data_IF_283597841050
#
_entry.id   IF_283597841050
#
_cell.length_a   1.000
_cell.length_b   1.000
_cell.length_c   1.000
_cell.angle_alpha   90.00
_cell.angle_beta   90.00
_cell.angle_gamma   90.00
#
_symmetry.space_group_name_H-M   'P 1'
#
loop_
_entity.id
_entity.type
_entity.pdbx_description
1 polymer ?
#
# COMPACT_ATOMS: atom_id res chain seq x y z
N UNK A 1 5.74 73.32 44.48
CA UNK A 1 6.71 72.08 44.76
C UNK A 1 6.18 70.48 44.94
N UNK A 2 5.64 70.05 43.47
CA UNK A 2 6.84 68.73 43.05
C UNK A 2 6.10 67.52 43.60
N UNK A 3 5.60 66.40 42.40
CA UNK A 3 5.43 66.38 41.10
C UNK A 3 4.94 65.13 41.14
N UNK A 4 3.76 64.88 40.00
CA UNK A 4 3.84 63.91 38.70
C UNK A 4 4.18 62.66 39.45
N UNK A 5 3.69 61.73 38.23
CA UNK A 5 2.90 61.53 36.91
C UNK A 5 1.91 60.50 36.96
N UNK A 6 0.65 60.56 36.25
CA UNK A 6 0.44 60.43 34.56
C UNK A 6 0.97 59.15 34.36
N UNK A 7 0.38 57.94 34.19
CA UNK A 7 -1.16 58.32 33.19
C UNK A 7 -2.03 57.41 32.54
N UNK A 8 -3.18 57.85 32.22
CA UNK A 8 -4.20 56.65 31.70
C UNK A 8 -3.63 56.00 30.68
N UNK A 9 -4.03 54.52 29.84
CA UNK A 9 -4.17 54.10 28.93
C UNK A 9 -5.05 53.53 28.42
N UNK A 10 -5.87 53.62 27.57
CA UNK A 10 -6.87 53.09 26.87
C UNK A 10 -6.49 51.59 26.29
N UNK A 11 -7.20 50.43 27.00
CA UNK A 11 -7.21 49.47 26.07
C UNK A 11 -7.35 49.36 25.19
N UNK A 12 -7.11 49.59 23.73
CA UNK A 12 -7.79 49.58 22.57
C UNK A 12 -8.08 47.85 22.12
N UNK A 13 -9.28 47.71 21.97
CA UNK A 13 -9.95 46.50 21.68
C UNK A 13 -9.12 46.67 19.87
N UNK A 14 -7.93 45.76 19.81
CA UNK A 14 -7.18 45.33 18.31
C UNK A 14 -8.42 44.53 17.88
N UNK A 15 -9.40 44.65 17.06
CA UNK A 15 -10.18 43.59 16.05
C UNK A 15 -9.14 43.32 15.20
N UNK A 16 -8.66 41.92 15.51
CA UNK A 16 -8.05 41.13 14.37
C UNK A 16 -9.24 40.59 13.36
N UNK A 17 -9.19 41.09 12.36
CA UNK A 17 -9.93 40.80 11.16
C UNK A 17 -8.71 40.02 10.83
N UNK A 18 -9.42 38.68 11.01
CA UNK A 18 -8.70 37.49 10.11
C UNK A 18 -9.36 37.35 8.90
N UNK A 19 -8.85 38.28 7.84
CA UNK A 19 -9.16 37.83 6.85
C UNK A 19 -8.43 36.89 6.33
N UNK A 20 -9.49 35.61 6.33
CA UNK A 20 -9.51 34.44 5.46
C UNK A 20 -9.47 34.90 3.99
N UNK A 21 -8.51 35.10 3.51
CA UNK A 21 -7.85 34.78 2.09
C UNK A 21 -7.92 33.55 1.76
N UNK A 22 -8.75 32.95 1.19
CA UNK A 22 -9.25 31.64 0.61
C UNK A 22 -7.42 31.64 -0.42
N UNK A 23 -6.37 31.02 -0.22
CA UNK A 23 -5.61 30.52 -0.80
C UNK A 23 -6.00 29.20 -1.53
N UNK A 24 -7.05 29.07 -2.47
CA UNK A 24 -7.02 28.64 -3.47
C UNK A 24 -5.96 29.36 -4.51
N UNK A 25 -4.45 28.49 -4.28
CA UNK A 25 -3.95 28.70 -5.67
C UNK A 25 -4.41 27.56 -6.51
N UNK A 26 -5.37 27.43 -7.59
CA UNK A 26 -5.67 26.51 -8.19
C UNK A 26 -4.28 26.33 -9.13
N UNK A 27 -3.82 24.86 -8.72
CA UNK A 27 -2.20 24.76 -9.43
C UNK A 27 -2.72 24.31 -10.78
N UNK A 28 -2.01 24.67 -11.65
CA UNK A 28 -2.86 24.43 -13.30
C UNK A 28 -2.10 22.72 -13.64
N UNK A 29 -2.88 21.70 -12.64
CA UNK A 29 -2.62 20.63 -12.68
C UNK A 29 -3.56 19.89 -14.63
N UNK A 30 -3.07 19.54 -15.32
CA UNK A 30 -3.66 19.29 -16.60
C UNK A 30 -4.46 18.36 -16.22
N UNK A 31 -4.58 17.50 -15.48
CA UNK A 31 -5.94 16.38 -15.82
C UNK A 31 -6.95 16.90 -14.16
N UNK A 32 -8.08 16.15 -14.19
CA UNK A 32 -8.64 16.37 -13.04
C UNK A 32 -8.81 15.06 -12.30
N UNK A 33 -9.15 15.48 -10.90
CA UNK A 33 -9.01 14.72 -9.64
C UNK A 33 -10.91 14.57 -9.21
N UNK A 34 -11.29 12.95 -9.15
CA UNK A 34 -12.31 13.16 -7.91
C UNK A 34 -12.54 12.25 -7.13
N UNK A 35 -12.83 11.90 -5.55
CA UNK A 35 -13.73 13.55 -5.58
C UNK A 35 -13.04 14.59 -5.24
N UNK A 36 -11.71 14.76 -4.87
CA UNK A 36 -10.88 16.02 -4.72
C UNK A 36 -9.66 15.71 -5.18
N UNK A 37 -8.56 16.74 -4.93
CA UNK A 37 -6.74 16.42 -5.30
C UNK A 37 -6.39 16.10 -3.99
N UNK A 38 -6.14 15.47 -3.60
CA UNK A 38 -5.18 14.54 -2.31
C UNK A 38 -3.67 14.94 -2.48
N UNK A 39 -2.93 15.39 -1.73
CA UNK A 39 -1.13 15.08 -1.59
C UNK A 39 -0.89 14.04 -2.57
N UNK A 40 -1.13 12.81 -2.11
CA UNK A 40 -1.01 11.68 -2.65
C UNK A 40 -2.25 10.47 -2.70
N UNK A 41 -1.95 9.67 -3.68
CA UNK A 41 -2.93 8.75 -4.01
C UNK A 41 -2.23 7.58 -3.43
N UNK A 42 -2.98 6.77 -2.74
CA UNK A 42 -2.87 5.28 -2.61
C UNK A 42 -2.52 4.38 -3.48
N UNK A 43 -1.69 3.40 -4.17
CA UNK A 43 -1.55 2.97 -4.97
C UNK A 43 -1.65 1.52 -4.78
N UNK A 44 -0.89 0.65 -3.75
CA UNK A 44 -0.64 -0.54 -3.09
C UNK A 44 -0.70 -0.66 -1.54
N UNK A 45 -1.97 -0.89 -1.10
CA UNK A 45 -2.17 -0.42 0.53
C UNK A 45 -3.00 -1.05 0.84
N UNK A 46 -2.48 -2.18 1.19
CA UNK A 46 -2.44 -3.23 2.18
C UNK A 46 -2.24 -3.67 3.55
N UNK A 47 -1.37 -3.71 4.09
CA UNK A 47 -0.41 -3.67 4.86
C UNK A 47 0.09 -2.70 5.38
N UNK A 48 1.22 -2.41 7.01
CA UNK A 48 1.80 -1.79 7.52
C UNK A 48 3.05 -1.66 6.62
N UNK A 49 3.40 -3.12 5.44
CA UNK A 49 4.77 -2.66 4.97
C UNK A 49 4.22 -3.23 3.41
N UNK A 50 3.27 -3.27 2.96
CA UNK A 50 2.69 -2.94 1.53
C UNK A 50 2.04 -1.54 1.64
N UNK A 51 2.73 -0.80 1.52
CA UNK A 51 2.50 0.81 1.01
C UNK A 51 3.41 1.57 0.46
N UNK A 52 2.40 2.04 -0.94
CA UNK A 52 2.95 2.35 -2.08
C UNK A 52 2.14 3.86 -2.45
N UNK A 53 2.45 4.86 -2.47
CA UNK A 53 1.97 5.98 -2.64
C UNK A 53 2.39 6.77 -3.62
N UNK A 54 1.63 7.57 -4.40
CA UNK A 54 2.26 8.75 -5.27
C UNK A 54 1.56 9.79 -5.24
N UNK A 55 2.59 10.91 -5.71
CA UNK A 55 2.16 12.25 -5.15
C UNK A 55 0.62 12.71 -6.26
N UNK A 56 -0.06 12.97 -5.72
CA UNK A 56 -1.33 13.34 -6.14
C UNK A 56 -1.59 14.75 -6.54
N UNK A 57 -1.09 15.81 -6.23
CA UNK A 57 -1.63 17.49 -5.67
C UNK A 57 -0.47 18.00 -7.39
N UNK A 58 0.89 17.45 -7.47
CA UNK A 58 1.66 18.11 -8.49
C UNK A 58 2.71 17.62 -9.14
N UNK A 59 2.50 16.19 -9.37
CA UNK A 59 2.98 15.70 -10.02
C UNK A 59 2.66 14.15 -10.23
N UNK A 60 3.20 13.98 -12.01
CA UNK A 60 2.32 13.06 -12.79
C UNK A 60 3.17 12.18 -12.39
N UNK A 61 2.16 10.65 -12.08
CA UNK A 61 2.14 9.42 -11.34
C UNK A 61 3.58 8.77 -12.93
N UNK A 62 2.65 8.85 -13.98
CA UNK A 62 3.88 8.53 -15.43
C UNK A 62 5.69 9.52 -15.46
N UNK A 63 5.87 9.90 -14.43
CA UNK A 63 7.17 11.10 -14.28
C UNK A 63 7.56 10.58 -13.14
N UNK A 64 7.16 9.92 -11.81
CA UNK A 64 8.08 10.08 -10.43
C UNK A 64 7.72 8.55 -9.80
N UNK A 65 8.41 8.33 -9.20
CA UNK A 65 8.32 6.72 -8.52
C UNK A 65 7.25 7.37 -7.07
N UNK A 66 6.57 5.86 -7.32
CA UNK A 66 5.77 5.69 -6.10
C UNK A 66 7.08 6.03 -4.37
N UNK A 67 6.49 6.21 -3.73
CA UNK A 67 6.94 6.35 -2.45
C UNK A 67 6.56 5.12 -1.65
N UNK A 68 7.49 5.03 -0.51
CA UNK A 68 6.71 4.16 0.91
C UNK A 68 7.01 5.74 2.14
N UNK A 69 5.80 5.99 2.79
CA UNK A 69 6.32 7.28 3.74
C UNK A 69 6.30 8.38 2.43
N UNK A 70 7.20 9.46 3.22
CA UNK A 70 7.24 10.89 3.26
C UNK A 70 8.22 10.88 2.01
N UNK A 71 9.56 9.91 2.25
CA UNK A 71 10.57 10.01 1.71
C UNK A 71 11.40 8.90 1.12
N UNK A 72 11.13 7.76 0.99
CA UNK A 72 11.09 6.69 0.38
C UNK A 72 10.92 6.19 -0.80
N UNK A 73 12.01 6.45 -2.32
CA UNK A 73 11.14 5.64 -3.17
C UNK A 73 11.23 4.32 -3.37
N UNK A 74 10.40 4.06 -4.04
CA UNK A 74 9.96 2.23 -4.05
C UNK A 74 10.03 2.51 -5.82
N UNK A 75 10.76 1.75 -6.33
CA UNK A 75 11.31 1.41 -7.86
C UNK A 75 9.76 0.43 -8.06
N UNK A 76 8.97 0.85 -8.61
CA UNK A 76 7.89 0.44 -9.32
C UNK A 76 7.62 1.48 -10.66
N UNK A 77 7.87 0.59 -11.95
CA UNK A 77 7.49 1.32 -13.13
C UNK A 77 6.75 0.48 -13.88
N UNK A 78 6.04 0.81 -14.87
CA UNK A 78 5.00 0.27 -15.87
C UNK A 78 5.04 0.76 -16.62
N UNK A 79 5.05 0.52 -17.86
CA UNK A 79 5.70 0.42 -19.60
C UNK A 79 4.42 0.23 -20.29
N UNK A 80 3.87 0.69 -21.10
CA UNK A 80 3.26 0.04 -22.39
C UNK A 80 3.89 0.29 -23.71
N UNK A 81 3.69 -0.70 -24.43
CA UNK A 81 4.38 -0.40 -25.76
C UNK A 81 2.42 -0.77 -26.94
N UNK A 82 2.89 0.30 -27.45
CA UNK A 82 1.44 0.21 -28.58
C UNK A 82 2.09 0.36 -29.55
N UNK A 83 1.62 -0.40 -30.81
CA UNK A 83 2.72 -1.03 -31.66
C UNK A 83 4.40 -1.10 -31.88
N UNK A 84 4.80 0.03 -32.34
CA UNK A 84 6.45 -0.28 -31.79
C UNK A 84 6.89 0.80 -30.94
N UNK A 85 6.15 1.57 -30.71
CA UNK A 85 6.24 3.11 -29.66
C UNK A 85 6.13 2.54 -27.98
N UNK A 86 6.81 2.89 -27.23
CA UNK A 86 6.89 2.34 -25.67
C UNK A 86 6.75 3.66 -25.10
N UNK A 87 5.58 3.73 -24.19
CA UNK A 87 5.49 4.77 -22.93
C UNK A 87 5.39 4.79 -21.99
N UNK A 88 5.85 5.09 -20.62
CA UNK A 88 6.00 5.70 -19.47
C UNK A 88 4.50 6.26 -18.99
N UNK A 89 3.51 4.42 -18.43
CA UNK A 89 2.74 5.21 -17.81
C UNK A 89 2.80 5.17 -15.91
N UNK A 90 4.01 4.57 -15.49
CA UNK A 90 3.91 4.76 -14.02
C UNK A 90 5.72 4.49 -13.82
N UNK A 91 5.58 5.46 -12.84
CA UNK A 91 7.73 5.65 -12.27
C UNK A 91 8.30 6.90 -13.22
N UNK A 92 9.47 6.82 -13.17
CA UNK A 92 10.39 7.95 -13.17
C UNK A 92 10.43 7.45 -14.82
N UNK A 93 10.65 8.49 -15.62
CA UNK A 93 10.57 8.19 -17.15
C UNK A 93 12.17 7.69 -17.55
N UNK A 94 11.99 6.29 -18.13
CA UNK A 94 13.18 5.46 -18.85
C UNK A 94 12.81 5.76 -20.61
N UNK A 95 10.95 5.98 -21.06
CA UNK A 95 10.99 6.03 -22.43
C UNK A 95 11.34 7.63 -22.81
N UNK A 96 11.39 8.04 -23.39
CA UNK A 96 11.26 9.35 -24.41
C UNK A 96 9.41 9.68 -24.11
N UNK A 97 8.44 8.56 -24.57
CA UNK A 97 7.24 8.85 -24.67
C UNK A 97 6.75 8.72 -22.99
N UNK A 98 5.97 9.40 -23.05
CA UNK A 98 5.24 9.43 -21.20
C UNK A 98 3.66 9.34 -21.50
N UNK A 99 2.34 8.55 -20.74
CA UNK A 99 1.25 8.88 -21.33
C UNK A 99 1.13 10.11 -21.26
N UNK A 100 0.01 10.95 -21.20
CA UNK A 100 0.01 11.96 -20.95
C UNK A 100 -1.69 11.82 -19.68
N UNK A 101 -1.68 12.37 -18.67
CA UNK A 101 -2.71 11.68 -18.14
C UNK A 101 -3.77 12.30 -18.18
N UNK A 102 -5.17 12.19 -17.98
CA UNK A 102 -6.57 13.14 -18.36
C UNK A 102 -7.20 12.96 -17.34
N UNK A 103 -7.40 12.02 -16.45
CA UNK A 103 -7.95 11.78 -14.97
C UNK A 103 -7.70 11.35 -13.57
N UNK A 104 -7.77 11.40 -12.64
CA UNK A 104 -7.64 10.52 -11.77
C UNK A 104 -8.82 10.80 -10.83
N UNK A 105 -9.31 9.37 -10.54
CA UNK A 105 -10.56 8.72 -9.59
C UNK A 105 -10.33 7.96 -8.62
N UNK A 106 -10.42 8.12 -7.06
CA UNK A 106 -10.06 7.17 -6.46
C UNK A 106 -11.33 7.24 -5.61
N UNK A 107 -11.57 5.77 -5.04
CA UNK A 107 -12.79 5.68 -3.83
C UNK A 107 -11.93 4.72 -2.80
N UNK A 108 -13.17 4.09 -1.99
CA UNK A 108 -12.57 3.40 -0.77
C UNK A 108 -11.56 2.18 -0.70
N UNK A 109 -11.41 1.65 -1.75
CA UNK A 109 -10.16 0.42 -2.18
C UNK A 109 -9.29 0.72 -3.47
N UNK A 110 -10.30 1.38 -4.38
CA UNK A 110 -9.20 2.24 -5.75
C UNK A 110 -8.82 2.94 -5.95
N UNK A 111 -7.62 2.94 -7.06
CA UNK A 111 -7.02 4.69 -7.47
C UNK A 111 -7.20 4.02 -9.26
N UNK A 112 -7.84 5.02 -10.04
CA UNK A 112 -7.90 4.70 -11.06
C UNK A 112 -7.29 5.73 -11.51
N UNK A 113 -6.48 6.06 -12.67
CA UNK A 113 -5.88 6.64 -13.64
C UNK A 113 -5.83 6.08 -14.99
N UNK A 114 -6.64 7.48 -15.57
CA UNK A 114 -7.04 7.72 -17.03
C UNK A 114 -5.99 8.46 -17.28
N UNK A 115 -5.00 7.88 -18.70
CA UNK A 115 -4.13 8.76 -19.73
C UNK A 115 -4.46 7.95 -21.02
N UNK A 116 -3.59 8.71 -22.20
CA UNK A 116 -3.47 8.58 -22.96
C UNK A 116 -1.82 7.88 -23.40
N UNK A 117 -1.96 7.09 -24.65
CA UNK A 117 -0.52 7.01 -24.60
C UNK A 117 -0.88 6.63 -26.03
N UNK A 118 -0.31 7.57 -26.93
CA UNK A 118 -0.22 8.09 -28.17
C UNK A 118 -1.49 7.35 -28.92
N UNK A 119 -2.59 6.46 -30.06
CA UNK A 119 -3.10 6.47 -30.54
C UNK A 119 -4.89 5.79 -29.48
N UNK A 120 -3.87 5.35 -28.41
CA UNK A 120 -4.67 4.26 -27.23
C UNK A 120 -5.01 4.88 -26.19
N UNK A 121 -6.56 4.96 -25.22
CA UNK A 121 -6.44 5.34 -24.40
C UNK A 121 -6.31 3.96 -23.50
N UNK A 122 -5.49 4.10 -21.87
CA UNK A 122 -5.00 4.01 -20.95
C UNK A 122 -5.33 3.75 -19.98
N UNK A 123 -6.23 3.22 -18.88
CA UNK A 123 -6.56 3.01 -17.82
C UNK A 123 -5.85 1.72 -16.73
N UNK A 124 -5.19 2.78 -15.93
CA UNK A 124 -4.57 2.30 -14.52
C UNK A 124 -5.60 1.70 -13.69
N UNK A 125 -5.87 0.74 -12.95
CA UNK A 125 -6.64 0.11 -11.69
C UNK A 125 -5.93 -0.05 -10.84
N UNK A 126 -5.48 0.55 -9.64
CA UNK A 126 -4.39 0.51 -8.35
C UNK A 126 -5.79 -0.19 -7.54
N UNK A 127 -6.32 -1.48 -7.13
CA UNK A 127 -7.05 -1.97 -6.03
C UNK A 127 -6.42 -2.65 -5.47
N UNK A 128 -6.29 -2.33 -3.99
CA UNK A 128 -6.32 -2.65 -2.68
C UNK A 128 -7.99 -3.32 -1.98
N UNK A 129 -7.61 -4.66 -2.37
CA UNK A 129 -9.02 -5.05 -1.74
C UNK A 129 -9.39 -4.91 -0.27
N UNK A 130 -10.46 -4.41 0.12
CA UNK A 130 -11.08 -4.35 2.04
C UNK A 130 -12.36 -5.59 1.79
N UNK A 131 -11.87 -6.51 1.93
CA UNK A 131 -13.31 -7.35 1.91
C UNK A 131 -13.39 -7.89 3.64
N UNK A 132 -14.04 -6.55 4.14
CA UNK A 132 -14.69 -6.31 5.79
C UNK A 132 -16.01 -6.45 5.38
N UNK A 133 -17.07 -6.02 4.76
CA UNK A 133 -18.27 -5.37 4.65
C UNK A 133 -18.86 -6.73 4.08
N UNK A 134 -19.16 -8.09 4.47
CA UNK A 134 -20.03 -8.71 4.07
C UNK A 134 -20.90 -9.62 5.43
N UNK A 135 -21.99 -9.23 5.83
CA UNK A 135 -22.69 -10.07 7.23
C UNK A 135 -23.09 -11.57 7.00
N UNK A 136 -22.49 -11.53 5.44
CA UNK A 136 -22.33 -13.01 5.19
C UNK A 136 -21.28 -14.20 5.11
N UNK A 137 -20.14 -13.48 4.86
CA UNK A 137 -18.81 -14.27 4.99
C UNK A 137 -18.11 -13.06 6.02
N UNK A 138 -17.14 -13.86 6.64
CA UNK A 138 -16.58 -13.44 7.83
C UNK A 138 -15.29 -13.79 7.15
N UNK A 139 -14.62 -13.39 5.50
CA UNK A 139 -13.39 -13.94 5.07
C UNK A 139 -12.10 -13.22 5.28
N UNK A 140 -11.74 -13.06 6.67
CA UNK A 140 -10.75 -13.31 7.43
C UNK A 140 -9.33 -13.23 6.73
N UNK A 141 -9.81 -14.26 5.66
CA UNK A 141 -8.09 -15.12 4.64
C UNK A 141 -8.30 -14.01 3.66
N UNK A 142 -9.01 -13.42 3.22
CA UNK A 142 -9.49 -12.02 2.07
C UNK A 142 -8.56 -11.23 2.62
N UNK A 143 -9.26 -10.67 3.46
CA UNK A 143 -9.21 -9.66 4.44
C UNK A 143 -7.31 -9.41 4.60
N UNK A 144 -6.67 -10.38 5.27
CA UNK A 144 -5.48 -10.88 5.04
C UNK A 144 -4.64 -10.71 4.81
N UNK A 145 -4.89 -11.48 3.40
CA UNK A 145 -3.78 -11.34 2.25
C UNK A 145 -3.47 -9.96 2.09
N UNK A 146 -2.00 -9.74 1.93
CA UNK A 146 -0.70 -8.56 1.82
C UNK A 146 -0.39 -8.22 0.50
N UNK A 147 -1.70 -8.77 -0.16
CA UNK A 147 -1.63 -8.34 -1.86
C UNK A 147 -2.75 -7.51 -2.20
N UNK A 148 -2.16 -6.47 -3.36
CA UNK A 148 -2.87 -5.44 -4.32
C UNK A 148 -3.03 -5.76 -5.40
N UNK A 149 -3.53 -5.17 -6.45
CA UNK A 149 -3.32 -5.50 -7.55
C UNK A 149 -3.32 -4.53 -8.75
N UNK A 150 -2.50 -4.66 -9.49
CA UNK A 150 -2.69 -3.48 -10.69
C UNK A 150 -3.49 -4.10 -11.83
N UNK A 151 -4.19 -3.73 -12.78
CA UNK A 151 -4.94 -3.68 -13.80
C UNK A 151 -4.85 -2.73 -14.79
N UNK A 152 -4.35 -3.03 -15.61
CA UNK A 152 -3.72 -1.83 -16.79
C UNK A 152 -4.67 -2.31 -17.84
N UNK A 153 -5.26 -1.74 -18.60
CA UNK A 153 -6.48 -1.76 -19.54
C UNK A 153 -6.36 -1.07 -20.95
N UNK A 154 -6.36 -0.74 -22.25
CA UNK A 154 -6.38 -0.34 -23.64
C UNK A 154 -7.57 -0.74 -24.49
N UNK A 155 -7.90 0.34 -24.85
CA UNK A 155 -8.56 1.15 -25.84
C UNK A 155 -8.12 1.93 -27.18
N UNK A 156 -8.98 1.44 -28.30
CA UNK A 156 -7.93 2.14 -29.42
C UNK A 156 -9.11 3.45 -29.37
N UNK A 157 -8.66 4.63 -29.51
CA UNK A 157 -9.23 5.95 -29.42
C UNK A 157 -9.40 6.53 -31.13
N UNK A 158 -8.55 5.98 -31.87
CA UNK A 158 -9.21 6.82 -33.54
C UNK A 158 -9.14 5.85 -34.36
N UNK A 159 -9.90 4.36 -33.90
CA UNK A 159 -11.06 3.55 -34.47
C UNK A 159 -10.25 2.47 -35.47
N UNK A 160 -8.82 2.88 -35.53
CA UNK A 160 -7.67 1.62 -35.84
C UNK A 160 -7.41 0.40 -34.81
N UNK A 161 -6.81 -0.36 -35.28
CA UNK A 161 -6.50 -1.87 -34.60
C UNK A 161 -5.06 -1.45 -34.15
N UNK A 162 -4.49 -1.78 -32.89
CA UNK A 162 -3.30 -1.13 -32.30
C UNK A 162 -2.41 -2.88 -31.80
N UNK A 163 -1.40 -3.21 -31.69
CA UNK A 163 -0.94 -4.15 -30.73
C UNK A 163 -0.26 -3.47 -29.76
N UNK A 164 -0.62 -4.16 -28.63
CA UNK A 164 -0.58 -3.15 -27.27
C UNK A 164 0.30 -4.05 -26.31
N UNK A 165 1.30 -3.62 -25.59
CA UNK A 165 1.74 -4.81 -24.52
C UNK A 165 2.18 -4.01 -23.61
N UNK A 166 1.78 -4.89 -21.82
CA UNK A 166 2.19 -3.80 -20.89
C UNK A 166 3.19 -4.90 -19.84
N UNK A 167 4.21 -3.66 -19.93
CA UNK A 167 5.58 -4.16 -19.05
C UNK A 167 5.08 -3.69 -17.46
N UNK A 168 4.93 -4.82 -16.94
CA UNK A 168 5.29 -4.36 -15.23
C UNK A 168 6.21 -4.28 -14.92
N UNK A 169 7.18 -3.94 -14.21
CA UNK A 169 8.69 -3.68 -14.08
C UNK A 169 8.35 -2.75 -12.72
N UNK A 170 7.96 -3.71 -11.55
CA UNK A 170 7.81 -3.42 -9.85
C UNK A 170 7.31 -4.64 -9.57
N UNK A 171 7.59 -5.16 -8.03
CA UNK A 171 8.70 -4.21 -7.42
C UNK A 171 10.53 -4.13 -7.27
N UNK A 172 10.68 -3.47 -7.12
CA UNK A 172 12.42 -3.30 -7.32
C UNK A 172 12.68 -4.27 -5.68
N UNK A 173 13.83 -4.47 -5.77
CA UNK A 173 14.63 -4.69 -4.29
C UNK A 173 14.43 -3.33 -3.45
N UNK A 174 13.98 -2.26 -3.48
CA UNK A 174 13.67 -2.03 -2.70
C UNK A 174 11.73 -1.69 -1.56
N UNK A 175 11.46 -2.77 -2.36
CA UNK A 175 10.50 -3.72 -1.66
C UNK A 175 10.92 -4.64 -0.35
N UNK A 176 11.84 -4.98 -0.68
CA UNK A 176 12.04 -5.67 0.22
C UNK A 176 12.66 -5.20 1.74
N UNK A 177 13.33 -4.19 1.72
CA UNK A 177 14.02 -3.51 2.58
C UNK A 177 14.46 -1.50 2.03
N UNK A 178 14.53 -1.25 3.22
CA UNK A 178 14.85 0.19 3.31
C UNK A 178 16.79 0.37 3.17
N UNK A 179 17.16 -0.20 3.62
CA UNK A 179 18.99 -0.85 3.77
C UNK A 179 19.34 -1.18 2.38
N UNK A 180 19.53 -0.43 1.14
CA UNK A 180 19.69 -0.88 0.30
C UNK A 180 21.24 -1.87 -0.03
N UNK A 181 21.88 -1.29 1.10
CA UNK A 181 23.47 -2.28 0.89
C UNK A 181 23.04 -3.88 1.47
N UNK A 182 22.06 -4.13 1.84
CA UNK A 182 21.37 -5.77 2.12
C UNK A 182 21.56 -6.59 0.41
N UNK A 183 22.43 -7.68 1.13
CA UNK A 183 22.11 -8.48 -0.18
C UNK A 183 20.68 -9.28 -0.45
N UNK A 184 20.26 -9.08 -1.80
CA UNK A 184 18.98 -10.05 -2.28
C UNK A 184 19.09 -11.25 -2.53
N UNK A 185 17.94 -12.35 -2.83
CA UNK A 185 17.85 -13.22 -3.07
C UNK A 185 16.44 -13.14 -3.76
N UNK A 186 16.45 -14.24 -5.24
CA UNK A 186 15.16 -14.41 -5.75
C UNK A 186 15.11 -15.37 -6.42
N UNK A 187 13.81 -15.72 -7.00
CA UNK A 187 13.29 -16.58 -7.83
C UNK A 187 12.44 -16.71 -8.81
N UNK A 188 12.13 -17.68 -9.22
CA UNK A 188 10.55 -17.61 -10.43
C UNK A 188 10.52 -18.70 -10.74
N UNK A 189 8.41 -18.95 -10.39
CA UNK A 189 8.05 -20.61 -10.20
C UNK A 189 6.89 -19.83 -11.55
N UNK A 190 7.16 -20.85 -12.39
CA UNK A 190 5.95 -20.88 -13.45
C UNK A 190 5.13 -21.74 -13.53
N UNK A 191 4.31 -21.92 -14.60
CA UNK A 191 2.79 -23.22 -14.53
C UNK A 191 1.65 -21.75 -14.77
N UNK A 192 0.61 -22.48 -14.39
CA UNK A 192 -1.03 -21.19 -14.86
C UNK A 192 -0.20 -19.95 -14.84
N UNK A 193 0.52 -19.81 -13.87
CA UNK A 193 1.08 -18.13 -13.08
C UNK A 193 2.18 -18.47 -12.73
N UNK A 194 2.77 -16.95 -13.71
CA UNK A 194 4.62 -16.64 -13.65
C UNK A 194 4.25 -15.71 -11.90
N UNK A 195 5.41 -16.40 -10.95
CA UNK A 195 5.32 -16.10 -9.62
C UNK A 195 6.55 -15.39 -9.62
N UNK A 196 7.28 -14.19 -9.33
CA UNK A 196 8.71 -13.97 -8.90
C UNK A 196 8.17 -13.69 -7.62
N UNK A 197 9.31 -14.24 -6.38
CA UNK A 197 9.71 -13.84 -4.94
C UNK A 197 11.02 -13.20 -4.91
N UNK A 198 11.16 -12.12 -4.15
CA UNK A 198 12.72 -11.72 -3.72
C UNK A 198 12.54 -11.34 -1.91
N UNK A 199 13.66 -11.44 -1.61
CA UNK A 199 14.18 -11.41 -0.16
C UNK A 199 15.00 -11.31 0.26
N UNK A 200 15.37 -10.97 1.56
CA UNK A 200 16.96 -10.75 1.91
C UNK A 200 18.01 -12.23 1.82
N UNK A 201 19.10 -11.90 1.85
CA UNK A 201 19.97 -13.43 1.99
C UNK A 201 19.93 -13.28 3.57
N UNK A 202 20.03 -12.32 4.38
CA UNK A 202 20.38 -12.26 5.45
C UNK A 202 19.30 -10.91 6.58
N UNK A 203 18.07 -11.56 6.47
CA UNK A 203 16.84 -11.20 7.22
C UNK A 203 17.33 -10.96 8.75
N UNK A 204 16.83 -9.99 8.99
CA UNK A 204 16.85 -9.52 10.34
C UNK A 204 14.63 -9.63 10.71
N UNK A 205 14.83 -10.82 11.38
CA UNK A 205 13.53 -10.60 12.25
C UNK A 205 12.64 -9.83 13.05
N UNK A 206 11.69 -9.25 12.57
CA UNK A 206 10.77 -7.89 13.94
C UNK A 206 11.61 -6.89 13.42
N UNK A 207 12.59 -6.62 12.94
CA UNK A 207 13.28 -4.93 13.12
C UNK A 207 12.90 -4.57 11.70
N UNK A 208 12.75 -3.04 12.14
CA UNK A 208 12.36 -2.00 10.71
C UNK A 208 13.74 -1.33 10.73
N UNK A 209 13.64 -0.54 9.56
CA UNK A 209 14.70 0.07 9.12
C UNK A 209 13.83 1.56 8.06
N UNK A 210 14.04 2.37 8.56
CA UNK A 210 13.02 3.53 8.73
C UNK A 210 11.48 3.29 8.05
N UNK A 211 10.78 2.50 9.01
CA UNK A 211 9.31 1.64 9.30
C UNK A 211 9.12 0.99 8.20
N UNK A 212 10.38 -0.09 7.53
CA UNK A 212 10.24 -0.74 6.68
C UNK A 212 10.89 -2.25 6.84
N UNK A 213 10.41 -3.60 7.36
CA UNK A 213 10.40 -4.44 7.51
C UNK A 213 11.74 -5.00 6.95
N UNK A 214 12.69 -5.76 7.62
CA UNK A 214 13.75 -6.39 7.44
C UNK A 214 14.37 -7.60 6.83
N UNK A 215 12.82 -7.89 7.18
CA UNK A 215 12.36 -9.66 6.62
C UNK A 215 11.29 -9.97 5.73
N UNK A 216 11.09 -10.97 5.30
CA UNK A 216 9.75 -11.26 4.27
C UNK A 216 10.22 -11.68 2.46
N UNK A 217 9.21 -11.70 1.96
CA UNK A 217 9.31 -11.94 0.78
C UNK A 217 8.39 -10.86 0.06
N UNK A 218 8.65 -10.20 -0.73
CA UNK A 218 7.74 -9.72 -1.79
C UNK A 218 7.26 -10.21 -3.18
N UNK A 219 6.71 -10.23 -3.38
CA UNK A 219 6.04 -10.76 -4.66
C UNK A 219 5.62 -10.16 -5.90
N UNK A 220 5.93 -10.60 -6.82
CA UNK A 220 4.86 -10.36 -8.30
C UNK A 220 4.81 -11.47 -8.70
N UNK A 221 2.92 -11.24 -9.58
CA UNK A 221 2.68 -12.64 -9.67
C UNK A 221 1.75 -11.82 -11.35
N UNK A 222 1.39 -12.95 -12.17
CA UNK A 222 0.18 -12.64 -13.12
C UNK A 222 0.25 -14.45 -13.61
N UNK A 223 -1.33 -13.93 -14.00
CA UNK A 223 -1.59 -15.50 -15.08
C UNK A 223 -0.50 -15.36 -16.58
N UNK A 224 -0.48 -16.46 -16.78
CA UNK A 224 0.18 -16.99 -18.25
C UNK A 224 -0.69 -17.11 -19.22
N UNK A 225 -0.23 -16.13 -19.51
CA UNK A 225 -1.41 -16.19 -21.01
C UNK A 225 -0.58 -16.01 -22.25
N UNK A 226 -0.77 -16.43 -23.05
CA UNK A 226 -0.10 -16.28 -24.50
C UNK A 226 0.57 -14.73 -24.97
N UNK A 227 1.85 -14.63 -25.01
CA UNK A 227 2.50 -13.50 -25.11
C UNK A 227 2.95 -13.09 -23.77
N UNK A 228 2.69 -13.70 -22.51
CA UNK A 228 3.18 -13.55 -21.22
C UNK A 228 4.72 -14.01 -21.37
N UNK A 229 5.74 -12.91 -20.92
CA UNK A 229 7.17 -13.13 -20.52
C UNK A 229 7.56 -12.25 -19.37
N UNK A 230 8.32 -12.94 -18.93
CA UNK A 230 9.27 -12.55 -17.09
C UNK A 230 10.58 -12.36 -17.35
N UNK A 231 10.62 -11.85 -16.28
CA UNK A 231 12.86 -11.86 -15.69
C UNK A 231 12.58 -11.41 -14.65
N UNK A 232 13.66 -11.74 -13.82
CA UNK A 232 14.36 -10.78 -12.37
C UNK A 232 15.56 -10.78 -13.31
N UNK A 233 16.13 -9.25 -13.13
CA UNK A 233 17.26 -8.85 -13.48
C UNK A 233 17.75 -7.46 -13.26
N UNK A 234 18.95 -7.37 -13.51
CA UNK A 234 19.51 -5.53 -13.67
C UNK A 234 17.90 -5.14 -14.54
N UNK A 235 18.29 -3.51 -13.16
CA UNK A 235 16.95 -2.90 -14.21
C UNK A 235 17.11 -2.48 -15.56
N UNK A 236 18.53 -1.84 -15.78
CA UNK A 236 18.73 -1.23 -17.19
C UNK A 236 18.66 -2.09 -18.44
N UNK A 237 19.30 -3.35 -18.22
CA UNK A 237 18.99 -4.66 -19.05
C UNK A 237 17.83 -4.78 -19.06
N UNK A 238 16.69 -5.27 -17.81
CA UNK A 238 15.01 -5.41 -17.74
C UNK A 238 14.48 -4.85 -18.60
N UNK A 239 14.49 -3.31 -18.43
CA UNK A 239 13.80 -2.44 -18.90
C UNK A 239 14.28 -1.89 -20.42
N UNK A 240 15.24 -2.23 -20.93
CA UNK A 240 16.12 -1.74 -21.90
C UNK A 240 15.37 -3.00 -22.94
N UNK A 241 15.53 -4.60 -22.53
CA UNK A 241 14.66 -5.16 -23.56
C UNK A 241 13.46 -4.79 -23.72
N UNK A 242 12.70 -4.26 -22.37
CA UNK A 242 11.51 -3.93 -23.29
C UNK A 242 10.99 -2.95 -23.99
N UNK A 243 12.07 -1.83 -23.99
CA UNK A 243 11.94 -0.62 -24.40
C UNK A 243 12.33 -1.07 -26.21
N UNK A 244 13.17 -1.84 -26.56
CA UNK A 244 13.32 -2.33 -27.72
C UNK A 244 12.75 -3.82 -28.65
N UNK A 245 12.12 -4.02 -27.32
CA UNK A 245 11.40 -5.34 -28.38
C UNK A 245 9.75 -5.61 -27.63
N UNK A 246 9.48 -4.90 -26.36
CA UNK A 246 8.14 -4.66 -26.32
C UNK A 246 8.14 -6.58 -25.09
N UNK A 247 9.42 -7.06 -25.14
CA UNK A 247 8.92 -8.47 -24.73
C UNK A 247 10.34 -8.69 -23.66
N UNK A 248 9.97 -10.06 -22.79
CA UNK A 248 11.69 -10.19 -22.02
C UNK A 248 11.71 -11.33 -22.85
N UNK A 249 13.00 -11.63 -21.95
CA UNK A 249 13.88 -13.32 -22.76
C UNK A 249 13.36 -14.25 -21.97
N UNK A 250 12.84 -14.34 -20.68
CA UNK A 250 12.66 -15.54 -19.83
C UNK A 250 13.45 -15.84 -19.44
N UNK A 251 14.08 -15.95 -19.04
CA UNK A 251 15.97 -16.29 -18.32
C UNK A 251 15.75 -15.50 -17.12
N UNK A 252 16.31 -17.02 -16.09
CA UNK A 252 16.35 -16.65 -14.62
C UNK A 252 18.06 -15.67 -14.64
N UNK A 253 17.67 -14.82 -13.72
CA UNK A 253 19.43 -14.14 -13.34
C UNK A 253 19.86 -14.92 -12.00
N UNK A 254 20.50 -15.55 -12.01
CA UNK A 254 21.27 -16.53 -10.40
C UNK A 254 21.89 -15.68 -9.94
N UNK A 255 22.76 -14.69 -10.32
CA UNK A 255 23.62 -13.29 -9.73
C UNK A 255 23.06 -12.44 -8.34
N UNK A 256 22.83 -12.97 -7.25
CA UNK A 256 22.09 -12.63 -6.25
C UNK A 256 23.19 -11.08 -5.95
N UNK A 257 22.70 -10.30 -5.67
CA UNK A 257 23.37 -8.86 -5.70
C UNK A 257 22.77 -7.79 -4.20
N UNK A 258 23.47 -7.01 -4.13
CA UNK A 258 22.56 -6.35 -2.94
C UNK A 258 21.60 -5.29 -3.47
N UNK A 259 20.98 -4.69 -2.72
CA UNK A 259 19.60 -3.98 -3.82
C UNK A 259 20.04 -2.62 -3.96
N UNK A 260 20.96 -1.72 -3.85
CA UNK A 260 21.88 -0.88 -4.34
C UNK A 260 22.31 -1.04 -5.62
N UNK A 261 23.23 -2.53 -6.05
CA UNK A 261 23.80 -3.10 -7.18
C UNK A 261 23.03 -3.64 -8.23
N UNK A 262 22.95 -2.66 -9.76
CA UNK A 262 22.50 -2.81 -10.53
C UNK A 262 20.83 -3.04 -10.54
N UNK A 263 19.94 -2.44 -9.56
CA UNK A 263 18.92 -2.13 -8.96
C UNK A 263 17.88 -4.00 -8.94
N UNK A 264 18.15 -4.76 -8.75
CA UNK A 264 17.71 -6.28 -9.25
C UNK A 264 16.42 -6.27 -9.38
N UNK A 265 15.41 -6.18 -10.09
CA UNK A 265 13.68 -5.42 -10.66
C UNK A 265 13.03 -7.24 -11.19
N UNK A 266 11.99 -7.08 -10.31
CA UNK A 266 11.27 -8.58 -10.96
C UNK A 266 9.75 -7.75 -11.99
N UNK A 267 9.97 -8.43 -13.49
CA UNK A 267 9.56 -8.02 -14.04
C UNK A 267 8.74 -9.18 -14.84
N UNK A 268 7.17 -8.11 -15.35
CA UNK A 268 6.67 -9.72 -15.98
C UNK A 268 5.92 -8.49 -16.67
N UNK A 269 5.86 -9.36 -18.52
CA UNK A 269 5.11 -8.24 -19.62
C UNK A 269 4.13 -9.17 -20.26
N UNK A 270 3.10 -8.97 -20.20
CA UNK A 270 1.77 -9.20 -20.84
C UNK A 270 1.44 -8.85 -22.39
N UNK A 271 1.38 -9.22 -23.28
CA UNK A 271 0.61 -9.01 -24.85
C UNK A 271 -0.95 -8.93 -24.08
N UNK A 272 -1.60 -7.71 -24.69
CA UNK A 272 -3.58 -7.34 -24.82
C UNK A 272 -3.73 -8.14 -26.14
N UNK A 273 -2.85 -8.26 -27.08
CA UNK A 273 -3.15 -8.90 -28.94
C UNK A 273 -3.22 -7.04 -29.35
N UNK A 274 -4.17 -7.58 -30.42
CA UNK A 274 -4.41 -6.43 -30.95
C UNK A 274 -6.06 -6.02 -30.14
N UNK A 275 -6.03 -4.17 -29.86
CA UNK A 275 -6.80 -3.71 -29.28
C UNK A 275 -7.57 -2.52 -30.46
N UNK A 276 -8.95 -2.79 -29.59
CA UNK A 276 -9.93 -2.02 -30.65
C UNK A 276 -10.92 -0.98 -29.93
N UNK A 277 -11.87 -1.50 -30.25
CA UNK A 277 -13.07 -0.89 -29.31
C UNK A 277 -12.99 -1.27 -27.82
N UNK A 278 -12.92 -2.62 -28.23
CA UNK A 278 -13.56 -3.90 -26.56
C UNK A 278 -11.90 -3.44 -26.28
N UNK A 279 -12.49 -3.20 -24.22
CA UNK A 279 -11.06 -3.17 -23.28
C UNK A 279 -10.38 -4.55 -23.54
N UNK A 280 -9.24 -4.37 -23.80
CA UNK A 280 -8.31 -5.78 -22.85
C UNK A 280 -7.94 -5.44 -22.21
N UNK A 281 -7.39 -6.01 -20.92
CA UNK A 281 -6.45 -5.70 -19.62
C UNK A 281 -5.40 -7.03 -19.35
N UNK A 282 -4.43 -6.52 -18.88
CA UNK A 282 -3.55 -6.83 -17.86
C UNK A 282 -3.73 -6.91 -16.67
N UNK A 283 -3.82 -8.06 -15.46
CA UNK A 283 -3.36 -7.97 -14.25
C UNK A 283 -1.98 -8.67 -13.86
N UNK A 284 -1.78 -7.89 -12.64
CA UNK A 284 -0.55 -7.99 -11.81
C UNK A 284 -1.12 -7.91 -10.27
N UNK A 285 -0.54 -8.77 -9.71
CA UNK A 285 -0.76 -8.97 -8.04
C UNK A 285 0.48 -8.29 -7.52
N UNK A 286 0.85 -7.68 -6.40
CA UNK A 286 2.23 -7.49 -5.67
C UNK A 286 2.08 -7.13 -4.35
N UNK A 287 3.01 -7.50 -3.47
CA UNK A 287 2.99 -7.32 -2.45
C UNK A 287 4.00 -7.70 -1.48
N UNK A 288 3.90 -7.63 -0.09
CA UNK A 288 4.96 -8.46 0.32
C UNK A 288 4.49 -8.99 1.77
N UNK A 289 4.90 -10.71 2.41
CA UNK A 289 4.33 -11.36 2.83
C UNK A 289 5.08 -11.66 4.08
N UNK A 290 5.04 -12.07 5.52
CA UNK A 290 5.88 -12.21 5.98
C UNK A 290 5.46 -13.60 7.19
N UNK A 291 6.60 -14.39 7.68
CA UNK A 291 6.23 -15.58 8.71
C UNK A 291 7.18 -15.96 9.31
N UNK A 292 7.49 -15.49 10.73
CA UNK A 292 6.30 -14.86 11.84
C UNK A 292 6.14 -13.61 11.20
N UNK A 293 5.12 -13.00 11.41
CA UNK A 293 4.97 -11.76 11.12
C UNK A 293 5.02 -10.34 12.38
N UNK A 294 4.58 -11.08 13.51
CA UNK A 294 4.89 -10.11 14.77
C UNK A 294 4.64 -10.83 16.13
N UNK A 295 5.95 -10.56 16.83
CA UNK A 295 6.55 -11.07 18.08
C UNK A 295 5.69 -10.47 19.22
N UNK A 296 4.79 -11.58 20.19
CA UNK A 296 3.90 -11.00 21.35
C UNK A 296 4.45 -11.34 21.86
N UNK A 297 3.87 -11.17 23.50
CA UNK A 297 4.14 -11.76 25.01
C UNK A 297 2.79 -11.81 25.15
N UNK A 298 2.46 -13.35 25.87
CA UNK A 298 1.73 -13.48 27.13
C UNK A 298 1.79 -13.80 28.21
N UNK A 299 0.91 -14.02 29.04
CA UNK A 299 1.28 -14.87 30.77
C UNK A 299 2.43 -15.58 30.12
N UNK A 300 2.60 -16.52 29.33
CA UNK A 300 3.13 -17.80 29.09
C UNK A 300 4.94 -17.80 28.50
N UNK A 301 5.01 -16.48 27.99
CA UNK A 301 5.99 -15.95 27.71
C UNK A 301 5.91 -15.57 25.85
N UNK A 302 7.39 -15.36 25.29
CA UNK A 302 7.62 -14.76 23.87
C UNK A 302 6.37 -15.86 22.75
N UNK A 303 5.19 -15.02 21.41
CA UNK A 303 4.73 -15.84 20.95
C UNK A 303 5.09 -15.29 19.68
N UNK A 304 5.63 -16.40 19.15
CA UNK A 304 5.36 -15.77 17.48
C UNK A 304 4.18 -15.83 16.57
N UNK A 305 4.14 -14.82 16.22
CA UNK A 305 2.63 -15.25 15.07
C UNK A 305 2.43 -14.68 13.59
N UNK A 306 2.18 -15.82 12.89
CA UNK A 306 1.54 -15.76 11.76
C UNK A 306 0.58 -14.75 11.23
N UNK A 307 0.54 -14.34 10.29
CA UNK A 307 -0.85 -13.64 9.11
C UNK A 307 -1.61 -14.41 8.32
N UNK A 308 -2.94 -13.97 9.48
CA UNK A 308 -4.17 -15.13 9.53
C UNK A 308 -4.24 -15.52 8.05
N UNK A 309 -4.14 -15.06 6.73
CA UNK A 309 -4.17 -15.86 5.65
C UNK A 309 -3.38 -17.08 5.35
N UNK A 310 -2.27 -17.31 6.02
CA UNK A 310 -1.69 -18.90 6.80
C UNK A 310 -2.39 -20.16 7.07
N UNK A 311 -3.95 -19.65 7.85
CA UNK A 311 -4.81 -20.61 8.40
C UNK A 311 -5.34 -21.34 7.05
N UNK A 312 -5.25 -20.67 5.60
CA UNK A 312 -6.10 -21.40 4.65
C UNK A 312 -4.58 -22.13 3.67
N UNK A 313 -3.70 -20.86 3.70
CA UNK A 313 -2.56 -21.44 2.62
C UNK A 313 -1.18 -21.61 3.42
N UNK A 314 -0.44 -22.63 2.94
CA UNK A 314 0.81 -23.15 3.07
C UNK A 314 1.63 -22.41 3.12
N UNK A 315 1.90 -21.16 2.01
CA UNK A 315 2.85 -20.41 1.94
C UNK A 315 2.38 -18.99 1.36
N UNK A 316 3.00 -18.04 1.42
CA UNK A 316 3.01 -16.69 0.56
C UNK A 316 3.09 -16.94 -1.20
N UNK A 317 3.85 -17.92 -1.73
CA UNK A 317 3.31 -18.21 -2.73
C UNK A 317 2.15 -18.76 -3.46
N UNK A 318 2.05 -19.59 -1.93
CA UNK A 318 0.41 -20.07 -2.89
C UNK A 318 -0.91 -19.07 -2.36
N UNK A 319 -0.61 -18.32 -1.72
CA UNK A 319 -1.30 -17.00 -1.12
C UNK A 319 -1.43 -16.24 -2.58
N UNK A 320 -0.31 -15.56 -3.10
CA UNK A 320 -0.30 -14.74 -4.28
C UNK A 320 -1.04 -15.76 -5.69
N UNK A 321 -0.67 -17.06 -5.37
CA UNK A 321 -1.87 -17.54 -7.40
C UNK A 321 -3.29 -18.01 -6.46
N UNK A 322 -3.56 -17.83 -5.42
CA UNK A 322 -4.66 -17.70 -4.90
C UNK A 322 -5.59 -16.25 -5.71
N UNK A 323 -4.64 -15.45 -5.07
CA UNK A 323 -4.58 -13.94 -5.39
C UNK A 323 -5.03 -13.54 -6.68
N UNK A 324 -4.15 -14.39 -7.26
CA UNK A 324 -4.40 -14.17 -9.28
C UNK A 324 -5.27 -14.07 -9.38
N UNK A 325 -5.93 -15.64 -9.12
CA UNK A 325 -7.24 -15.74 -9.68
C UNK A 325 -8.53 -15.82 -9.14
N UNK A 326 -7.94 -14.97 -7.93
CA UNK A 326 -8.99 -14.20 -7.11
C UNK A 326 -9.70 -13.08 -7.83
N UNK A 327 -9.15 -12.14 -8.83
CA UNK A 327 -8.88 -10.60 -8.73
C UNK A 327 -10.38 -10.51 -9.15
N UNK A 328 -11.41 -11.35 -10.47
CA UNK A 328 -12.74 -10.63 -10.40
C UNK A 328 -13.38 -10.58 -9.41
N UNK A 329 -13.12 -11.73 -8.15
CA UNK A 329 -13.96 -11.67 -6.94
C UNK A 329 -13.31 -10.41 -6.33
N UNK A 330 -12.46 -10.07 -6.20
CA UNK A 330 -11.62 -9.37 -5.23
C UNK A 330 -12.21 -7.99 -5.60
N UNK A 331 -12.52 -7.25 -7.45
CA UNK A 331 -12.74 -6.55 -7.60
C UNK A 331 -14.36 -6.01 -7.55
N UNK A 332 -15.06 -7.28 -7.42
CA UNK A 332 -16.53 -7.11 -7.86
C UNK A 332 -16.86 -7.33 -6.31
N UNK A 333 -16.17 -7.77 -5.16
CA UNK A 333 -16.24 -6.98 -3.86
C UNK A 333 -15.97 -5.98 -3.25
N UNK A 334 -14.88 -5.35 -4.43
CA UNK A 334 -14.93 -4.08 -3.72
C UNK A 334 -15.29 -3.02 -4.67
N UNK A 335 -15.52 -2.90 -5.40
CA UNK A 335 -16.92 -2.29 -6.20
C UNK A 335 -17.75 -2.26 -5.33
N UNK A 336 -18.80 -3.15 -4.89
CA UNK A 336 -19.96 -3.30 -3.85
C UNK A 336 -19.73 -2.28 -2.61
N UNK A 337 -18.27 -2.84 -2.12
CA UNK A 337 -17.80 -1.98 -0.64
C UNK A 337 -17.81 -0.31 -1.03
N UNK A 338 -17.03 0.32 -2.08
CA UNK A 338 -17.05 1.32 -2.87
C UNK A 338 -18.10 1.88 -2.68
N UNK A 339 -19.01 1.64 -3.59
CA UNK A 339 -20.43 1.96 -3.58
C UNK A 339 -21.28 1.92 -2.30
N UNK A 340 -21.60 0.82 -1.34
CA UNK A 340 -21.99 0.99 -0.24
C UNK A 340 -21.46 1.78 0.78
N UNK A 341 -20.09 2.33 1.20
CA UNK A 341 -19.07 3.52 1.73
C UNK A 341 -19.78 4.97 0.90
N UNK A 342 -20.03 5.14 -0.75
CA UNK A 342 -19.78 6.22 -0.80
C UNK A 342 -21.62 6.50 -0.65
N UNK A 343 -22.57 5.72 -0.78
CA UNK A 343 -24.06 6.02 -0.82
C UNK A 343 -24.46 6.05 0.38
N UNK A 344 -23.81 5.57 1.09
CA UNK A 344 -24.28 5.56 2.94
C UNK A 344 -23.64 6.75 3.52
N UNK A 345 -22.73 7.04 3.14
CA UNK A 345 -21.54 8.84 3.43
C UNK A 345 -22.33 9.90 2.69
N UNK A 346 -22.92 9.80 1.86
CA UNK A 346 -23.31 10.84 0.52
C UNK A 346 -24.73 11.36 1.19
N UNK A 347 -25.49 10.65 2.09
CA UNK A 347 -27.01 11.05 2.73
C UNK A 347 -26.43 11.64 3.62
N UNK A 348 -25.13 12.10 4.35
CA UNK A 348 -24.73 12.96 5.02
C UNK A 348 -24.46 14.77 4.47
N UNK A 349 -22.99 14.24 3.56
CA UNK A 349 -22.82 15.00 2.50
C UNK A 349 -21.98 14.80 1.50
N UNK A 350 -21.62 15.08 0.91
CA UNK A 350 -20.80 14.89 -0.35
C UNK A 350 -19.04 14.61 -0.09
N UNK A 351 -18.85 15.95 0.85
CA UNK A 351 -17.32 16.24 1.25
C UNK A 351 -17.50 15.30 2.81
N UNK A 352 -17.94 14.96 3.10
CA UNK A 352 -17.82 13.73 3.85
C UNK A 352 -17.76 12.16 3.16
N UNK A 353 -18.41 11.81 2.37
CA UNK A 353 -18.13 10.87 1.47
C UNK A 353 -16.83 10.72 0.86
N UNK A 354 -16.75 11.90 0.54
CA UNK A 354 -15.09 12.54 -0.29
C UNK A 354 -14.18 11.94 0.81
N UNK A 355 -14.06 12.77 1.90
CA UNK A 355 -12.98 12.24 3.38
C UNK A 355 -13.51 10.47 3.80
N UNK A 356 -14.39 9.83 4.15
CA UNK A 356 -14.18 8.72 4.54
C UNK A 356 -13.54 7.86 3.28
N UNK A 357 -13.96 7.96 1.66
CA UNK A 357 -13.45 7.43 1.23
C UNK A 357 -11.60 7.69 0.47
N UNK A 358 -11.28 8.54 1.45
CA UNK A 358 -9.55 8.41 0.82
C UNK A 358 -9.77 8.23 2.51
N UNK A 359 -9.98 8.29 3.35
CA UNK A 359 -9.69 7.62 5.42
C UNK A 359 -9.73 5.86 4.90
N UNK A 360 -10.41 5.13 4.06
CA UNK A 360 -10.87 3.49 4.59
C UNK A 360 -9.61 3.13 4.11
N UNK A 361 -8.66 3.13 3.29
CA UNK A 361 -7.50 2.08 2.79
C UNK A 361 -6.38 2.82 3.96
N UNK A 362 -6.51 3.69 4.28
CA UNK A 362 -5.01 4.11 5.54
C UNK A 362 -5.81 3.54 6.82
N UNK A 363 -6.63 3.17 7.16
CA UNK A 363 -7.43 2.68 7.93
C UNK A 363 -7.10 1.51 8.03
N UNK A 364 -7.12 0.75 7.34
CA UNK A 364 -7.31 -0.45 6.74
C UNK A 364 -5.56 -1.25 6.80
N UNK A 365 -5.17 -0.09 6.41
CA UNK A 365 -3.68 -0.77 5.96
C UNK A 365 -2.96 -0.40 7.03
N UNK A 366 -3.24 0.30 8.18
CA UNK A 366 -2.55 0.06 9.43
C UNK A 366 -2.61 -1.59 10.51
N UNK A 367 -3.10 -2.18 9.70
CA UNK A 367 -3.91 -3.46 10.38
C UNK A 367 -2.86 -4.68 10.11
N UNK A 368 -2.81 -5.98 10.95
CA UNK A 368 -2.53 -6.74 10.49
C UNK A 368 -3.24 -7.96 11.30
N UNK A 369 -4.05 -8.72 11.05
CA UNK A 369 -4.50 -9.83 11.60
C UNK A 369 -3.55 -11.19 11.72
N UNK A 370 -3.48 -11.63 12.69
CA UNK A 370 -3.16 -12.62 12.89
C UNK A 370 -3.64 -13.57 13.64
N UNK A 371 -2.37 -14.83 13.85
CA UNK A 371 -2.62 -16.45 14.30
C UNK A 371 -1.67 -16.71 15.59
N UNK A 372 -1.89 -17.10 16.81
CA UNK A 372 -0.74 -17.42 17.81
C UNK A 372 -0.43 -19.01 17.22
N UNK A 373 0.91 -18.56 17.21
CA UNK A 373 2.03 -19.37 16.11
C UNK A 373 2.51 -19.80 14.62
N UNK A 374 3.48 -20.49 14.41
CA UNK A 374 3.46 -20.30 13.02
C UNK A 374 3.60 -21.93 12.49
N UNK A 375 3.29 -21.16 10.72
CA UNK A 375 3.15 -22.82 10.23
C UNK A 375 2.09 -23.34 10.49
N UNK A 376 1.90 -24.88 9.96
CA UNK A 376 0.76 -25.35 10.35
C UNK A 376 0.55 -25.98 11.90
N UNK A 377 1.61 -25.57 12.50
CA UNK A 377 1.05 -25.45 14.49
C UNK A 377 0.47 -23.90 14.70
N UNK A 378 0.34 -23.08 13.95
CA UNK A 378 -0.91 -21.66 14.08
C UNK A 378 -2.54 -22.41 15.05
N UNK A 379 -2.51 -21.64 16.43
CA UNK A 379 -3.93 -21.71 16.65
C UNK A 379 -5.06 -21.28 16.11
N UNK A 380 -5.76 -21.58 15.38
CA UNK A 380 -6.99 -20.90 14.48
C UNK A 380 -8.23 -20.03 15.43
N UNK A 381 -8.32 -20.46 17.00
CA UNK A 381 -8.86 -19.51 17.61
C UNK A 381 -8.06 -18.60 18.38
N UNK A 382 -7.17 -18.31 18.01
CA UNK A 382 -6.34 -17.55 18.40
C UNK A 382 -6.02 -16.40 17.56
N UNK A 383 -7.19 -15.67 17.77
CA UNK A 383 -7.04 -13.96 16.43
C UNK A 383 -6.83 -13.43 17.38
N UNK A 384 -5.70 -12.47 16.76
CA UNK A 384 -5.62 -10.61 17.68
C UNK A 384 -5.39 -9.97 16.10
N UNK A 385 -5.72 -8.63 16.20
CA UNK A 385 -5.33 -7.64 15.55
C UNK A 385 -4.29 -6.87 16.22
N UNK A 386 -3.27 -6.43 15.35
CA UNK A 386 -2.07 -5.46 15.32
C UNK A 386 -2.32 -4.31 14.59
N UNK A 387 -2.38 -3.06 15.07
CA UNK A 387 -2.24 -2.00 14.21
C UNK A 387 -1.00 -1.24 14.32
N UNK A 388 0.08 -1.00 13.44
CA UNK A 388 0.62 0.37 12.84
C UNK A 388 0.68 1.65 13.22
N UNK A 389 0.73 2.57 13.85
CA UNK A 389 0.65 3.74 13.72
C UNK A 389 2.33 4.09 13.09
N UNK A 390 1.76 4.61 11.84
CA UNK A 390 2.75 5.07 11.19
C UNK A 390 3.03 6.93 11.04
N UNK A 391 3.40 7.03 12.48
CA UNK A 391 3.48 8.69 12.70
C UNK A 391 4.63 9.11 11.86
N UNK A 392 4.55 10.29 11.25
CA UNK A 392 5.28 11.21 10.79
C UNK A 392 5.20 12.23 12.20
N UNK A 393 6.64 12.94 11.98
CA UNK A 393 6.55 13.69 13.25
C UNK A 393 6.24 14.93 12.34
N UNK A 394 5.97 15.89 12.96
CA UNK A 394 5.90 17.72 12.90
C UNK A 394 6.65 17.93 12.18
N UNK A 395 7.62 17.71 11.65
CA UNK A 395 8.83 18.13 10.68
C UNK A 395 9.19 17.03 9.98
N UNK A 396 8.16 16.40 9.64
CA UNK A 396 7.92 15.49 8.29
C UNK A 396 8.85 14.04 7.89
N UNK A 397 9.47 14.04 9.57
CA UNK A 397 10.44 12.83 9.83
C UNK A 397 9.25 11.83 10.62
N UNK A 398 10.11 10.41 9.65
CA UNK A 398 9.34 9.05 10.09
C UNK A 398 9.75 9.06 11.29
N UNK A 399 9.02 8.27 12.31
CA UNK A 399 8.37 8.30 13.64
C UNK A 399 9.19 6.78 13.70
N UNK A 400 9.60 6.07 14.80
CA UNK A 400 9.65 4.61 14.93
C UNK A 400 7.97 4.22 14.73
N UNK A 401 7.36 3.60 14.46
CA UNK A 401 5.91 2.95 14.30
C UNK A 401 5.65 2.57 15.67
N UNK A 402 5.00 2.76 16.25
CA UNK A 402 4.11 2.51 17.74
C UNK A 402 3.23 1.14 17.25
N UNK A 403 3.12 -0.23 17.89
CA UNK A 403 2.71 -0.95 17.66
C UNK A 403 0.92 -0.92 18.51
N UNK A 404 -0.05 -0.73 17.97
CA UNK A 404 -1.18 -0.86 18.62
C UNK A 404 -1.23 -0.34 19.88
N UNK A 405 -1.67 1.54 19.84
CA UNK A 405 -1.98 2.27 20.38
C UNK A 405 -3.18 2.28 20.91
N UNK A 406 -3.74 2.81 21.66
CA UNK A 406 -5.23 2.38 22.40
C UNK A 406 -6.22 3.81 21.42
N UNK A 407 -5.33 5.21 21.21
CA UNK A 407 -5.96 6.03 20.38
C UNK A 407 -6.15 5.88 19.35
N UNK A 408 -4.77 5.14 18.63
CA UNK A 408 -5.73 5.10 17.04
C UNK A 408 -6.44 3.82 16.88
N UNK A 409 -6.29 2.62 18.15
CA UNK A 409 -7.56 1.53 18.30
C UNK A 409 -8.89 2.14 17.80
N UNK A 410 -9.00 3.52 19.27
CA UNK A 410 -10.35 4.21 19.41
C UNK A 410 -10.63 4.74 17.96
N UNK A 411 -9.44 5.54 17.20
CA UNK A 411 -9.69 6.25 15.82
C UNK A 411 -10.53 5.68 14.92
N UNK A 412 -10.40 4.11 14.92
CA UNK A 412 -10.61 3.23 13.69
C UNK A 412 -11.75 2.26 14.38
N UNK A 413 -12.60 2.66 15.15
CA UNK A 413 -13.32 2.00 15.76
C UNK A 413 -14.37 1.91 14.83
N UNK A 414 -14.96 3.44 14.62
CA UNK A 414 -16.18 3.80 13.79
C UNK A 414 -16.33 3.19 12.59
N UNK A 415 -14.89 2.79 11.90
CA UNK A 415 -14.96 2.00 10.74
C UNK A 415 -14.86 0.59 11.02
N UNK A 416 -14.52 -0.23 12.09
CA UNK A 416 -14.50 -1.35 12.74
C UNK A 416 -15.68 -1.37 12.63
N UNK A 417 -16.48 -0.86 13.34
CA UNK A 417 -18.01 -0.88 13.93
C UNK A 417 -19.28 -0.93 12.35
N UNK A 418 -18.55 0.31 11.26
CA UNK A 418 -19.12 0.18 10.40
C UNK A 418 -18.94 -1.59 9.31
N UNK A 419 -17.95 -2.11 9.76
CA UNK A 419 -17.47 -2.81 8.45
C UNK A 419 -17.97 -4.41 9.33
N UNK A 420 -16.90 -4.74 10.07
CA UNK A 420 -17.12 -6.09 10.61
C UNK A 420 -16.57 -5.95 12.14
N UNK A 421 -17.64 -5.40 13.39
CA UNK A 421 -17.29 -5.26 14.71
C UNK A 421 -16.28 -6.54 15.35
N UNK A 422 -16.36 -7.90 14.75
CA UNK A 422 -15.48 -8.54 15.31
C UNK A 422 -13.78 -8.36 15.09
N UNK A 423 -13.59 -7.38 14.09
CA UNK A 423 -12.11 -6.97 13.97
C UNK A 423 -11.57 -5.97 14.91
N UNK A 424 -12.64 -5.23 15.58
CA UNK A 424 -12.33 -4.68 16.88
C UNK A 424 -12.25 -5.48 17.99
N UNK A 425 -12.98 -6.27 18.23
CA UNK A 425 -12.66 -7.43 19.40
C UNK A 425 -11.26 -8.14 19.94
N UNK A 426 -10.68 -8.24 17.72
CA UNK A 426 -9.30 -9.08 17.94
C UNK A 426 -8.34 -8.09 18.76
N UNK A 427 -8.61 -6.54 18.32
CA UNK A 427 -7.66 -5.62 18.73
C UNK A 427 -7.57 -5.16 20.08
N UNK A 428 -8.53 -5.35 20.87
CA UNK A 428 -9.43 -5.09 22.25
C UNK A 428 -8.79 -5.98 22.86
N UNK A 429 -8.83 -7.60 22.03
CA UNK A 429 -8.46 -8.87 22.96
C UNK A 429 -6.48 -8.80 22.79
N UNK A 430 -6.42 -7.98 21.82
CA UNK A 430 -4.33 -8.20 22.23
C UNK A 430 -4.13 -7.02 23.14
N UNK A 431 -4.53 -5.77 23.70
CA UNK A 431 -4.48 -4.91 24.24
C UNK A 431 -4.90 -5.69 25.68
N UNK A 432 -6.40 -6.29 25.89
CA UNK A 432 -6.69 -6.66 26.77
C UNK A 432 -5.27 -8.21 27.72
N UNK A 433 -5.29 -8.66 26.59
CA UNK A 433 -4.56 -9.85 27.13
C UNK A 433 -2.99 -9.27 27.33
N UNK A 434 -2.72 -8.43 27.04
CA UNK A 434 -1.28 -7.91 27.35
C UNK A 434 -1.41 -7.29 28.91
N UNK A 435 -2.26 -6.57 29.19
CA UNK A 435 -1.92 -6.19 30.85
C UNK A 435 -1.48 -6.71 31.75
N UNK A 436 -1.71 -8.18 32.03
CA UNK A 436 -1.03 -8.61 33.39
C UNK A 436 0.26 -9.00 33.01
N UNK A 437 0.88 -8.95 31.53
CA UNK A 437 2.41 -9.18 31.01
C UNK A 437 2.94 -7.63 31.32
N UNK A 438 2.30 -6.49 31.07
CA UNK A 438 2.96 -5.18 31.42
C UNK A 438 3.22 -5.12 32.74
N UNK A 439 2.68 -5.21 33.78
CA UNK A 439 2.74 -5.10 34.74
C UNK A 439 1.37 -4.26 35.52
N UNK A 440 0.95 -4.13 36.51
CA UNK A 440 -0.31 -3.96 37.08
C UNK A 440 -0.55 -2.45 37.48
N UNK A 441 -1.38 -1.97 36.19
CA UNK A 441 -1.12 -0.16 35.98
C UNK A 441 -3.02 0.21 36.28
N UNK A 442 -3.09 1.22 37.20
CA UNK A 442 -4.13 1.67 37.42
C UNK A 442 -5.47 2.34 36.19
N UNK A 443 -4.85 2.20 34.89
CA UNK A 443 -5.10 2.66 33.63
C UNK A 443 -4.72 1.69 32.63
N UNK A 444 -5.12 1.96 31.18
CA UNK A 444 -5.15 1.08 30.77
C UNK A 444 -3.50 1.38 29.83
N UNK A 445 -3.05 0.30 29.60
CA UNK A 445 -1.69 0.46 28.74
C UNK A 445 -1.95 1.25 27.57
N UNK A 446 -1.27 1.88 26.86
CA UNK A 446 -0.74 3.60 25.71
C UNK A 446 -0.56 2.66 24.13
N UNK A 447 0.36 1.89 24.60
CA UNK A 447 0.34 0.99 23.64
C UNK A 447 1.20 -0.40 23.75
N UNK A 448 0.93 -1.42 22.72
CA UNK A 448 1.78 -2.60 22.77
C UNK A 448 3.39 -2.32 22.52
N UNK A 449 3.66 -1.30 22.23
CA UNK A 449 5.47 -1.02 21.90
C UNK A 449 6.06 0.10 21.41
N UNK A 450 6.76 0.48 21.47
CA UNK A 450 7.32 1.80 20.53
C UNK A 450 7.86 1.42 18.84
N UNK A 451 7.86 0.07 18.60
CA UNK A 451 8.28 0.01 17.61
C UNK A 451 7.17 -1.55 16.81
N UNK A 452 7.06 -1.31 15.90
CA UNK A 452 6.36 -2.45 15.38
C UNK A 452 7.49 -3.32 14.69
N UNK A 453 7.38 -4.86 14.59
CA UNK A 453 6.24 -5.24 14.82
C UNK A 453 6.50 -6.13 15.92
N UNK A 454 6.90 -5.74 17.34
CA UNK A 454 7.32 -6.13 18.69
C UNK A 454 6.84 -5.97 19.49
N UNK A 455 6.02 -6.45 20.55
CA UNK A 455 5.61 -6.06 21.74
C UNK A 455 6.64 -5.94 23.02
N UNK A 456 6.83 -4.93 23.44
CA UNK A 456 8.28 -4.68 24.48
C UNK A 456 7.10 -3.49 25.40
N UNK A 457 6.96 -4.41 26.47
CA UNK A 457 7.20 -3.02 27.71
C UNK A 457 8.13 -2.24 27.83
N UNK A 458 7.90 -0.97 27.97
CA UNK A 458 8.58 0.52 27.99
C UNK A 458 7.93 0.96 28.96
N UNK A 459 9.18 1.87 30.43
CA UNK A 459 8.21 2.77 30.91
C UNK A 459 7.67 3.95 30.72
N UNK A 460 7.82 4.51 29.37
CA UNK A 460 6.66 5.81 28.90
C UNK A 460 5.48 4.90 28.77
N UNK A 461 4.58 4.13 29.50
CA UNK A 461 2.98 3.76 29.02
C UNK A 461 1.96 5.19 29.88
N UNK A 462 2.95 6.00 30.38
CA UNK A 462 1.71 7.47 30.37
C UNK A 462 2.34 8.61 29.43
N UNK A 463 1.06 8.73 29.00
CA UNK A 463 1.72 9.92 27.85
C UNK A 463 0.08 10.74 28.67
N UNK A 464 0.81 11.31 29.93
CA UNK A 464 -0.04 12.19 30.43
C UNK A 464 0.48 13.33 29.67
N UNK A 465 -1.05 13.74 28.75
CA UNK A 465 -1.11 15.59 28.31
C UNK A 465 -0.25 16.25 28.75
N UNK A 466 -0.27 16.32 30.22
CA UNK A 466 0.85 17.45 31.17
C UNK A 466 2.39 17.40 30.89
N UNK A 467 3.16 16.02 30.28
CA UNK A 467 4.09 15.86 31.33
C UNK A 467 4.96 16.20 29.24
#
# INVERSE_FOLDING_TARGET
MLDARRTFGFAVLGLFSSSFLPVTQAQNVTWQTTPFNPPMFPLSVKSPYTSAWTAGATNEPARNWPYFGTDSTLGWLCLVQVDNTTYNALGTAVSPNITAETQTEFTSTRTIITSRAGPVNLVLTFLSAIDAITQQTNDLVRLSLPFSYLSVSAVSNDGASHSVTVGERGPSGEFITSDTSMKAQWSTTTGEAIVHQMSLQSPITYSENKQRAQWGTAYLAANQTDGTTWRIGAADTVRGEFVQYGKLTNTPDSNFREVSKDWPVMAIAQSLGTVTTQAQAATFVLGHSRNPAVEYYTSTGKQDRSLYFLSKFTSGEEAVRYAVSDYNNARTTSTGFDSKVQSDATKYSPDYASVVAFSTRQAFASMEITLGGTGSGADLQDIKLFTKDAAVDDTGASREGVLSAVDSLYSLMPMLVYTNPSIGNYGLASLLEYVPVSGVQSFAVHDLGLRYSRVISHAQQSRNPLD
#
